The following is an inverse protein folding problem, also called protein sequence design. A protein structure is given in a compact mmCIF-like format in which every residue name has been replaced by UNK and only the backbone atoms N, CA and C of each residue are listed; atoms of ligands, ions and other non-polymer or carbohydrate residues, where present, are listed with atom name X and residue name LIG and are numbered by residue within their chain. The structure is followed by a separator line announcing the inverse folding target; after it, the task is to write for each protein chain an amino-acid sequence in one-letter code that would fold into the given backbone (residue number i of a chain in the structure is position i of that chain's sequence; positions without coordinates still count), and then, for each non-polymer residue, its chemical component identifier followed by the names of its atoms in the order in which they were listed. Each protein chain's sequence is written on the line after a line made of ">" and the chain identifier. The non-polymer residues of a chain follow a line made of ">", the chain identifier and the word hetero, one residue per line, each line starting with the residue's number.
data_IF_494706980002
#
_entry.id   IF_494706980002
#
_cell.length_a   1.000
_cell.length_b   1.000
_cell.length_c   1.000
_cell.angle_alpha   90.00
_cell.angle_beta   90.00
_cell.angle_gamma   90.00
#
_symmetry.space_group_name_H-M   'P 1'
#
loop_
_entity.id
_entity.type
_entity.pdbx_description
1 polymer ?
#
# COMPACT_ATOMS: atom_id res chain seq x y z
N UNK A 1 13.11 28.09 -41.74
CA UNK A 1 13.57 27.47 -40.08
C UNK A 1 12.47 27.38 -39.12
N UNK A 2 12.01 25.92 -38.96
CA UNK A 2 11.60 25.50 -37.63
C UNK A 2 12.29 25.75 -36.48
N UNK A 3 11.39 26.47 -35.48
CA UNK A 3 12.79 26.24 -34.36
C UNK A 3 13.09 25.05 -33.87
N UNK A 4 14.31 24.69 -33.38
CA UNK A 4 14.76 23.51 -32.87
C UNK A 4 14.21 22.85 -31.71
N UNK A 5 13.28 21.82 -31.72
CA UNK A 5 12.78 20.91 -30.79
C UNK A 5 12.94 21.19 -29.36
N UNK A 6 12.52 21.37 -28.89
CA UNK A 6 12.04 21.20 -27.31
C UNK A 6 12.08 20.23 -26.70
N UNK A 7 13.18 19.84 -26.38
CA UNK A 7 13.63 18.29 -25.86
C UNK A 7 12.25 18.00 -24.36
N UNK A 8 11.23 17.37 -24.46
CA UNK A 8 10.09 16.51 -23.75
C UNK A 8 11.10 16.75 -22.74
N UNK A 9 9.97 17.55 -21.29
CA UNK A 9 10.08 16.83 -19.95
C UNK A 9 10.51 15.48 -20.01
N UNK A 10 11.36 15.51 -19.27
CA UNK A 10 11.74 13.57 -18.75
C UNK A 10 11.01 13.20 -17.81
N UNK A 11 9.91 12.31 -18.44
CA UNK A 11 9.31 11.86 -17.36
C UNK A 11 9.56 10.52 -16.84
N UNK A 12 9.66 11.05 -15.49
CA UNK A 12 10.78 10.12 -14.81
C UNK A 12 9.11 9.25 -14.47
N UNK A 13 8.96 8.03 -14.74
CA UNK A 13 8.43 6.79 -14.54
C UNK A 13 9.03 5.76 -13.23
N UNK A 14 8.31 6.06 -12.44
CA UNK A 14 8.61 5.16 -11.02
C UNK A 14 7.93 4.07 -10.93
N UNK A 15 8.68 3.30 -10.69
CA UNK A 15 8.05 1.53 -11.07
C UNK A 15 8.21 1.61 -9.92
N UNK A 16 6.85 0.92 -9.09
CA UNK A 16 6.42 0.81 -8.20
C UNK A 16 5.82 -0.33 -7.63
N UNK A 17 6.34 -1.93 -7.11
CA UNK A 17 5.08 -2.95 -6.80
C UNK A 17 4.20 -2.72 -6.46
N UNK A 18 3.17 -2.43 -6.79
CA UNK A 18 1.83 -2.29 -6.10
C UNK A 18 1.93 -3.78 -5.80
N UNK A 19 1.93 -3.56 -3.89
CA UNK A 19 1.27 -4.91 -3.33
C UNK A 19 0.08 -4.44 -2.61
N UNK A 20 -1.23 -5.35 -2.35
CA UNK A 20 -2.03 -5.41 -1.94
C UNK A 20 -2.26 -6.57 -0.97
N UNK A 21 -2.29 -5.46 0.51
CA UNK A 21 -2.34 -6.44 2.21
C UNK A 21 -4.11 -6.43 2.00
N UNK A 22 -4.13 -7.79 2.56
CA UNK A 22 -5.92 -8.26 2.66
C UNK A 22 -5.58 -8.59 4.61
N UNK A 23 -6.39 -7.81 5.32
CA UNK A 23 -6.55 -8.42 6.28
C UNK A 23 -7.85 -8.98 7.00
N UNK A 24 -8.16 -10.15 7.02
CA UNK A 24 -9.21 -11.13 7.72
C UNK A 24 -9.67 -11.16 8.96
N UNK A 25 -10.61 -10.85 9.78
CA UNK A 25 -10.86 -11.08 11.00
C UNK A 25 -12.00 -12.01 10.72
N UNK A 26 -11.84 -13.44 11.86
CA UNK A 26 -13.23 -14.70 11.79
C UNK A 26 -13.42 -14.35 13.47
N UNK A 27 -14.94 -14.84 13.12
CA UNK A 27 -15.31 -15.56 14.32
C UNK A 27 -14.31 -16.87 14.66
N UNK A 28 -14.15 -16.87 15.91
CA UNK A 28 -12.76 -18.05 15.88
C UNK A 28 -13.98 -19.53 16.05
N UNK A 29 -15.52 -19.27 16.72
CA UNK A 29 -16.48 -20.62 16.92
C UNK A 29 -16.96 -20.74 15.73
N UNK A 30 -17.33 -19.92 14.35
CA UNK A 30 -18.05 -20.19 13.49
C UNK A 30 -17.08 -19.84 12.66
N UNK A 31 -15.93 -19.54 12.06
CA UNK A 31 -14.77 -19.04 11.24
C UNK A 31 -15.48 -18.01 10.14
N UNK A 32 -16.64 -17.55 10.79
CA UNK A 32 -17.23 -16.50 9.54
C UNK A 32 -16.45 -15.21 9.48
N UNK A 33 -16.37 -14.68 8.44
CA UNK A 33 -15.59 -13.39 8.01
C UNK A 33 -16.33 -12.49 9.24
N UNK A 34 -15.59 -11.83 9.80
CA UNK A 34 -16.21 -10.24 10.56
C UNK A 34 -16.02 -8.69 10.15
N UNK A 35 -14.95 -9.14 9.40
CA UNK A 35 -14.33 -7.85 9.46
C UNK A 35 -13.29 -8.32 7.86
N UNK A 36 -12.77 -7.51 6.95
CA UNK A 36 -12.06 -7.28 6.17
C UNK A 36 -11.64 -5.96 5.84
N UNK A 37 -10.18 -5.58 6.03
CA UNK A 37 -9.28 -4.47 5.95
C UNK A 37 -8.42 -4.63 4.56
N UNK A 38 -8.33 -3.71 3.69
CA UNK A 38 -7.56 -3.59 2.91
C UNK A 38 -6.56 -2.36 2.88
N UNK A 39 -5.53 -2.73 2.58
CA UNK A 39 -4.66 -1.89 1.93
C UNK A 39 -3.76 -2.28 0.33
N UNK A 40 -3.66 -0.78 -0.32
CA UNK A 40 -2.28 -1.03 -1.18
C UNK A 40 -1.59 -0.20 -0.77
N UNK A 41 -0.38 -1.34 -0.52
CA UNK A 41 0.64 -0.27 -0.13
C UNK A 41 1.89 -0.29 -1.97
N UNK A 42 1.83 0.80 -2.38
CA UNK A 42 2.95 1.02 -3.32
C UNK A 42 4.17 0.42 -2.28
N UNK A 43 4.88 -0.22 -2.80
CA UNK A 43 5.79 -0.52 -2.47
C UNK A 43 7.07 0.06 -2.95
N UNK A 44 7.07 1.51 -2.20
CA UNK A 44 8.20 2.81 -1.99
C UNK A 44 9.41 2.11 -2.02
N UNK A 45 10.04 1.98 -2.89
CA UNK A 45 11.36 1.84 -3.10
C UNK A 45 12.01 2.75 -2.49
N UNK A 46 11.78 3.94 -2.08
CA UNK A 46 12.18 5.20 -1.90
C UNK A 46 11.83 5.69 -0.37
N UNK A 47 11.69 5.69 0.20
CA UNK A 47 11.27 5.64 1.88
C UNK A 47 12.39 4.38 2.51
N UNK A 48 13.22 5.52 3.30
CA UNK A 48 14.30 4.89 4.07
C UNK A 48 13.76 3.78 5.46
N UNK A 49 13.27 2.79 4.94
CA UNK A 49 12.91 1.75 6.15
C UNK A 49 13.61 0.48 6.06
N UNK A 50 14.80 0.75 6.85
CA UNK A 50 15.90 -0.36 6.81
C UNK A 50 15.44 -1.91 6.89
N UNK A 51 13.98 -2.21 6.90
CA UNK A 51 13.42 -3.53 6.77
C UNK A 51 11.69 -3.75 5.97
N UNK A 52 11.75 -4.81 5.20
CA UNK A 52 10.72 -5.09 5.29
C UNK A 52 9.45 -5.27 5.92
N UNK A 53 10.12 -5.99 7.09
CA UNK A 53 9.16 -6.27 8.58
C UNK A 53 8.49 -5.05 8.83
N UNK A 54 9.20 -3.72 8.71
CA UNK A 54 8.86 -2.29 9.54
C UNK A 54 7.21 -1.42 8.64
N UNK A 55 7.64 -2.05 7.15
CA UNK A 55 7.03 -1.35 6.43
C UNK A 55 5.59 -2.43 6.56
N UNK A 56 5.49 -3.64 6.82
CA UNK A 56 4.35 -4.46 6.62
C UNK A 56 3.96 -3.80 8.41
N UNK A 57 4.29 -4.00 9.34
CA UNK A 57 3.83 -3.30 11.06
C UNK A 57 2.95 -2.14 10.35
N UNK A 58 3.53 -1.26 10.14
CA UNK A 58 3.14 0.15 9.42
C UNK A 58 1.64 -0.10 8.71
N UNK A 59 1.85 -0.50 7.67
CA UNK A 59 0.37 -1.05 6.49
C UNK A 59 -0.30 -1.17 7.49
N UNK A 60 -0.25 -2.81 8.17
CA UNK A 60 -1.05 -3.59 9.16
C UNK A 60 -1.56 -2.79 10.35
N UNK A 61 -0.76 -1.50 10.93
CA UNK A 61 -1.40 -0.61 11.80
C UNK A 61 -2.05 0.44 11.75
N UNK A 62 -1.91 1.20 10.46
CA UNK A 62 -3.28 1.75 9.02
C UNK A 62 -4.63 0.76 9.09
N UNK A 63 -3.93 -0.41 8.77
CA UNK A 63 -5.51 -0.96 8.30
C UNK A 63 -6.40 -1.61 9.73
N UNK A 64 -5.73 -1.79 10.93
CA UNK A 64 -6.33 -1.69 12.27
C UNK A 64 -6.83 -0.30 12.56
N UNK A 65 -6.57 0.72 12.25
CA UNK A 65 -7.26 2.02 12.75
C UNK A 65 -8.73 2.25 12.78
N UNK A 66 -9.01 1.18 11.77
CA UNK A 66 -10.10 1.43 10.72
C UNK A 66 -10.93 0.25 11.72
N UNK A 67 -10.81 -0.45 12.56
CA UNK A 67 -10.79 -2.03 13.58
C UNK A 67 -10.74 -1.08 14.92
N UNK A 68 -11.73 -1.73 15.32
CA UNK A 68 -12.99 -2.36 14.81
C UNK A 68 -14.30 -1.44 14.46
N UNK A 69 -15.14 -2.01 12.68
CA UNK A 69 -15.60 -0.90 12.75
C UNK A 69 -16.47 -0.53 13.55
N UNK A 70 -16.79 0.75 13.91
CA UNK A 70 -17.70 1.45 14.32
C UNK A 70 -19.04 0.99 14.05
N UNK A 71 -19.71 -0.15 15.17
CA UNK A 71 -21.41 -0.42 15.02
C UNK A 71 -22.27 0.38 14.49
#
# INVERSE_FOLDING_TARGET
>A
MPPSNAMPPLKMVHEYTEGTLILDVLDAATKSLVWRGTAQAEVLPSVDVSTPQARIREAVRRILERFPPKA
#
